data_IF_434682949179
#
_entry.id   IF_434682949179
#
_cell.length_a   1.000
_cell.length_b   1.000
_cell.length_c   1.000
_cell.angle_alpha   90.00
_cell.angle_beta   90.00
_cell.angle_gamma   90.00
#
_symmetry.space_group_name_H-M   'P 1'
#
loop_
_entity.id
_entity.type
_entity.pdbx_description
1 polymer ?
#
# COMPACT_ATOMS: atom_id res chain seq x y z
N UNK A 1 -17.07 -58.99 5.24
CA UNK A 1 -16.35 -58.62 3.37
C UNK A 1 -17.52 -57.93 2.78
N UNK A 2 -17.27 -57.18 2.13
CA UNK A 2 -16.19 -55.46 2.02
C UNK A 2 -16.95 -54.79 0.35
N UNK A 3 -16.89 -53.54 0.77
CA UNK A 3 -16.38 -52.53 0.15
C UNK A 3 -17.16 -51.86 -1.30
N UNK A 4 -18.38 -51.26 -1.33
CA UNK A 4 -17.66 -50.36 -2.24
C UNK A 4 -19.27 -48.84 -2.20
N UNK A 5 -18.74 -48.49 -1.16
CA UNK A 5 -19.44 -47.14 -1.51
C UNK A 5 -17.97 -46.16 -1.54
N UNK A 6 -18.31 -45.43 -2.36
CA UNK A 6 -16.86 -44.06 -2.88
C UNK A 6 -17.71 -43.54 -4.14
N UNK A 7 -18.29 -42.52 -3.75
CA UNK A 7 -18.58 -41.80 -4.50
C UNK A 7 -17.13 -40.63 -4.25
N UNK A 8 -16.62 -40.39 -5.74
CA UNK A 8 -15.24 -39.91 -5.36
C UNK A 8 -15.19 -38.45 -6.00
N UNK A 9 -14.98 -37.67 -5.85
CA UNK A 9 -14.49 -36.17 -5.47
C UNK A 9 -13.49 -36.39 -6.87
N UNK A 10 -13.64 -35.15 -7.54
CA UNK A 10 -12.05 -34.55 -8.75
C UNK A 10 -12.39 -34.84 -10.18
N UNK A 11 -12.30 -33.76 -10.84
CA UNK A 11 -12.27 -34.08 -12.45
C UNK A 11 -13.19 -33.69 -12.96
N UNK A 12 -13.97 -32.76 -13.51
CA UNK A 12 -12.92 -32.10 -14.84
C UNK A 12 -13.56 -30.64 -14.76
N UNK A 13 -12.76 -29.53 -14.50
CA UNK A 13 -12.61 -28.03 -15.18
C UNK A 13 -11.79 -27.93 -16.00
N UNK A 14 -12.18 -28.17 -17.50
CA UNK A 14 -11.27 -27.39 -18.20
C UNK A 14 -12.32 -27.23 -19.42
N UNK A 15 -12.37 -26.24 -20.14
CA UNK A 15 -13.32 -25.33 -21.31
C UNK A 15 -14.78 -24.91 -20.90
N UNK A 16 -14.43 -23.75 -21.02
CA UNK A 16 -14.73 -22.80 -22.32
C UNK A 16 -14.25 -21.25 -21.57
N UNK A 17 -13.70 -20.34 -21.34
CA UNK A 17 -13.45 -18.86 -21.23
C UNK A 17 -12.75 -18.53 -22.63
N UNK A 18 -13.94 -18.01 -23.92
CA UNK A 18 -13.74 -17.49 -24.90
C UNK A 18 -14.72 -17.56 -25.60
N UNK A 19 -15.73 -16.02 -25.18
CA UNK A 19 -16.31 -15.50 -25.97
C UNK A 19 -17.53 -14.78 -25.12
N UNK A 20 -16.89 -13.01 -24.76
CA UNK A 20 -18.03 -12.25 -25.02
C UNK A 20 -17.08 -11.04 -25.29
N UNK A 21 -15.84 -10.56 -25.90
CA UNK A 21 -15.55 -8.85 -26.41
C UNK A 21 -16.26 -9.16 -27.66
N UNK A 22 -17.47 -8.77 -27.87
CA UNK A 22 -17.78 -7.70 -29.02
C UNK A 22 -18.54 -6.04 -28.62
N UNK A 23 -17.34 -5.39 -28.59
CA UNK A 23 -17.95 -3.93 -29.69
C UNK A 23 -19.01 -3.27 -29.39
N UNK A 24 -19.13 -2.40 -28.43
CA UNK A 24 -20.41 -0.91 -28.87
C UNK A 24 -19.31 -0.06 -28.80
N UNK A 25 -18.71 -0.01 -30.26
CA UNK A 25 -18.30 1.39 -30.61
C UNK A 25 -19.26 2.66 -30.85
N UNK A 26 -19.86 3.36 -30.45
CA UNK A 26 -20.52 4.60 -30.56
C UNK A 26 -19.64 5.52 -31.27
N UNK A 27 -20.06 6.26 -32.26
CA UNK A 27 -19.75 7.26 -33.06
C UNK A 27 -19.64 8.74 -31.92
N UNK A 28 -18.39 9.19 -31.95
CA UNK A 28 -18.24 9.95 -31.16
C UNK A 28 -18.11 11.44 -31.96
N UNK A 29 -18.84 12.57 -31.76
CA UNK A 29 -19.34 13.73 -32.34
C UNK A 29 -17.74 14.40 -31.68
N UNK A 30 -17.07 15.11 -32.71
CA UNK A 30 -16.15 16.19 -32.91
C UNK A 30 -16.52 17.60 -31.67
N UNK A 31 -15.69 17.05 -30.68
CA UNK A 31 -15.79 18.63 -30.04
C UNK A 31 -14.04 18.22 -29.55
N UNK A 32 -13.39 19.25 -29.68
CA UNK A 32 -11.86 19.73 -29.64
C UNK A 32 -11.48 19.52 -28.37
N UNK A 33 -10.97 18.34 -28.13
CA UNK A 33 -10.76 17.85 -26.69
C UNK A 33 -9.57 18.81 -25.81
N UNK A 34 -9.90 19.14 -24.78
CA UNK A 34 -9.40 19.99 -24.08
C UNK A 34 -8.39 18.63 -23.34
N UNK A 35 -7.28 18.59 -23.24
CA UNK A 35 -6.07 17.61 -22.55
C UNK A 35 -6.64 17.75 -21.39
N UNK A 36 -6.89 16.54 -20.65
CA UNK A 36 -7.59 16.45 -19.03
C UNK A 36 -6.64 15.40 -18.76
N UNK A 37 -5.70 16.02 -17.35
CA UNK A 37 -5.35 15.16 -16.72
C UNK A 37 -5.80 14.32 -15.81
N UNK A 38 -5.74 12.99 -15.82
CA UNK A 38 -6.64 12.16 -15.24
C UNK A 38 -6.28 12.21 -13.45
N UNK A 39 -5.73 12.70 -12.97
CA UNK A 39 -4.77 12.38 -11.52
C UNK A 39 -4.66 13.85 -10.93
N UNK A 40 -4.87 14.62 -10.16
CA UNK A 40 -4.37 15.70 -9.64
C UNK A 40 -3.69 15.64 -8.66
N UNK A 41 -4.08 15.10 -8.00
CA UNK A 41 -2.89 14.53 -6.59
C UNK A 41 -1.61 14.33 -7.43
N UNK A 42 -1.41 13.15 -8.41
CA UNK A 42 -0.28 12.98 -8.68
C UNK A 42 0.34 14.38 -9.84
N UNK A 43 -0.43 15.50 -10.45
CA UNK A 43 -0.03 16.24 -11.25
C UNK A 43 0.70 17.38 -9.99
N UNK A 44 0.18 17.63 -8.78
CA UNK A 44 0.00 18.41 -7.40
C UNK A 44 1.87 17.87 -6.43
N UNK A 45 1.40 16.62 -6.71
CA UNK A 45 2.94 16.18 -6.09
C UNK A 45 4.38 16.27 -7.48
N UNK A 46 3.76 15.98 -8.69
CA UNK A 46 4.92 16.51 -9.85
C UNK A 46 5.31 18.35 -9.33
N UNK A 47 4.33 19.25 -9.56
CA UNK A 47 4.70 20.40 -9.14
C UNK A 47 5.05 21.00 -7.94
N UNK A 48 5.10 20.22 -6.98
CA UNK A 48 5.52 20.80 -5.45
C UNK A 48 6.33 19.84 -4.66
N UNK A 49 7.21 18.71 -5.95
CA UNK A 49 8.56 18.30 -6.16
C UNK A 49 8.38 17.04 -4.81
N UNK A 50 6.90 16.50 -4.30
CA UNK A 50 7.08 15.16 -3.72
C UNK A 50 6.97 13.83 -4.75
N UNK A 51 7.66 12.84 -4.03
CA UNK A 51 7.78 11.77 -5.48
C UNK A 51 6.61 10.95 -5.84
N UNK A 52 5.71 10.95 -5.09
CA UNK A 52 4.67 10.15 -5.17
C UNK A 52 3.36 10.67 -4.64
N UNK A 53 2.35 10.71 -5.53
CA UNK A 53 0.88 11.47 -4.73
C UNK A 53 0.61 10.62 -3.01
N UNK A 54 1.21 9.68 -2.80
CA UNK A 54 0.83 9.65 -1.42
C UNK A 54 1.54 10.61 -0.16
N UNK A 55 2.00 11.36 -0.28
CA UNK A 55 2.74 12.43 0.47
C UNK A 55 1.15 13.17 0.70
N UNK A 56 0.16 13.27 -0.25
CA UNK A 56 -1.07 14.69 0.03
C UNK A 56 -1.50 13.42 1.41
N UNK A 57 -1.30 11.95 1.49
CA UNK A 57 -2.74 11.13 2.42
C UNK A 57 -1.24 11.85 3.84
N UNK A 58 -0.21 11.79 4.34
CA UNK A 58 0.42 12.19 5.41
C UNK A 58 -0.05 13.48 6.06
N UNK A 59 0.06 14.36 4.85
CA UNK A 59 -0.49 15.75 5.31
C UNK A 59 -1.36 15.91 5.44
N UNK A 60 -2.91 15.40 4.67
CA UNK A 60 -4.05 15.04 4.78
C UNK A 60 -4.41 14.89 6.43
N UNK A 61 -3.79 13.60 7.01
CA UNK A 61 -3.87 13.27 7.90
C UNK A 61 -3.15 13.87 9.39
N UNK A 62 -1.82 14.51 8.58
CA UNK A 62 -1.54 15.44 9.78
C UNK A 62 -2.72 16.46 10.40
N UNK A 63 -3.33 17.30 9.20
CA UNK A 63 -4.11 18.04 9.13
C UNK A 63 -5.41 18.13 10.44
N UNK A 64 -5.04 16.54 10.47
CA UNK A 64 -6.51 16.39 11.33
C UNK A 64 -6.18 15.79 12.79
N UNK A 65 -4.99 14.96 12.79
CA UNK A 65 -4.87 14.71 13.72
C UNK A 65 -3.61 15.13 14.71
N UNK A 66 -2.98 16.11 13.60
CA UNK A 66 -2.05 16.85 14.47
C UNK A 66 -0.49 16.19 14.54
N UNK A 67 -0.34 15.40 13.72
CA UNK A 67 0.66 14.21 14.39
C UNK A 67 2.02 14.49 14.49
N UNK A 68 2.30 15.20 13.92
CA UNK A 68 3.93 15.96 13.91
C UNK A 68 4.09 16.95 15.42
N UNK A 69 3.09 16.89 15.71
CA UNK A 69 3.33 17.84 16.82
C UNK A 69 4.24 17.14 18.13
N UNK A 70 5.06 17.82 18.76
CA UNK A 70 6.14 17.21 19.60
C UNK A 70 6.56 16.42 19.10
N UNK A 71 6.62 15.87 17.85
CA UNK A 71 7.64 14.73 17.35
C UNK A 71 9.15 15.17 17.22
N UNK A 72 10.23 14.21 17.85
CA UNK A 72 11.56 14.25 17.64
C UNK A 72 11.98 13.59 17.05
N UNK A 73 11.50 12.13 17.12
CA UNK A 73 12.23 10.84 16.47
C UNK A 73 10.82 10.16 15.74
N UNK A 74 11.09 9.88 14.47
CA UNK A 74 10.25 9.12 13.65
C UNK A 74 10.74 7.93 12.63
N UNK A 75 10.06 6.85 12.90
CA UNK A 75 10.45 5.57 12.01
C UNK A 75 9.53 5.76 10.90
N UNK A 76 9.93 5.52 9.63
CA UNK A 76 9.10 5.78 8.09
C UNK A 76 8.98 3.96 7.27
N UNK A 77 8.29 2.90 8.01
CA UNK A 77 8.28 1.56 7.57
C UNK A 77 7.76 1.56 6.14
N UNK A 78 8.18 0.51 5.48
CA UNK A 78 7.96 0.54 3.55
C UNK A 78 7.84 1.65 3.37
N UNK A 79 9.16 2.50 3.59
CA UNK A 79 8.92 3.91 2.95
C UNK A 79 9.42 3.78 1.77
N UNK A 80 9.58 2.95 0.57
CA UNK A 80 10.50 3.27 -0.99
C UNK A 80 8.90 3.70 -1.20
N UNK A 81 8.88 4.62 -2.27
CA UNK A 81 9.95 5.67 -2.74
C UNK A 81 10.50 6.73 -1.67
N UNK A 82 9.53 6.41 -0.92
CA UNK A 82 10.08 7.91 0.22
C UNK A 82 9.50 9.04 0.24
N UNK A 83 8.25 8.48 -0.59
CA UNK A 83 6.76 10.05 -0.23
C UNK A 83 6.95 10.79 1.02
N UNK A 84 6.62 9.15 1.47
CA UNK A 84 6.39 9.73 3.34
C UNK A 84 7.58 11.09 4.32
N UNK A 85 8.35 9.80 3.73
CA UNK A 85 9.92 10.35 4.60
C UNK A 85 9.99 11.70 3.97
N UNK A 86 10.10 12.15 2.50
CA UNK A 86 10.15 13.13 2.21
C UNK A 86 9.14 14.18 3.06
N UNK A 87 7.85 14.02 3.32
CA UNK A 87 6.90 14.72 4.14
C UNK A 87 7.16 15.16 5.62
N UNK A 88 7.98 13.89 6.51
CA UNK A 88 8.67 13.85 7.24
C UNK A 88 9.99 15.43 7.32
N UNK A 89 10.63 14.83 6.27
CA UNK A 89 11.59 16.01 6.64
C UNK A 89 11.64 17.24 6.44
N UNK A 90 10.73 18.11 5.59
CA UNK A 90 10.28 19.07 4.91
C UNK A 90 8.78 19.48 6.56
N UNK A 91 8.57 19.06 6.92
CA UNK A 91 8.04 19.72 8.25
C UNK A 91 8.30 19.41 9.50
N UNK A 92 9.18 18.32 9.79
CA UNK A 92 10.21 18.27 11.31
C UNK A 92 11.48 18.69 11.15
N UNK A 93 12.25 18.06 10.09
CA UNK A 93 13.86 18.39 9.67
C UNK A 93 14.27 19.22 9.35
N UNK A 94 13.63 20.00 8.05
CA UNK A 94 14.11 21.23 7.76
C UNK A 94 13.71 22.66 8.27
N UNK A 95 12.73 22.41 8.97
CA UNK A 95 11.78 23.68 9.69
C UNK A 95 13.56 24.04 10.63
N UNK A 96 13.46 23.17 11.76
CA UNK A 96 14.16 22.66 12.84
C UNK A 96 15.65 22.89 12.60
N UNK A 97 15.75 22.70 11.34
CA UNK A 97 17.47 22.86 10.62
C UNK A 97 17.55 24.68 10.18
N UNK A 98 16.61 25.01 10.05
CA UNK A 98 16.93 26.45 9.55
C UNK A 98 16.57 27.50 10.62
N UNK A 99 15.97 26.81 12.01
CA UNK A 99 15.47 27.88 12.77
C UNK A 99 16.98 28.34 13.86
N UNK A 100 17.51 29.26 14.00
CA UNK A 100 18.58 30.15 14.70
C UNK A 100 19.28 29.62 15.82
N UNK A 101 17.82 29.19 16.41
CA UNK A 101 18.01 28.29 18.41
C UNK A 101 18.27 26.78 18.34
N UNK A 102 18.10 25.90 16.90
CA UNK A 102 18.33 24.94 17.20
C UNK A 102 19.48 24.42 17.14
N UNK A 103 20.11 23.51 18.10
CA UNK A 103 21.45 23.40 18.33
C UNK A 103 21.96 21.27 17.96
N UNK A 104 22.56 20.97 17.06
CA UNK A 104 22.61 20.04 16.36
C UNK A 104 22.00 19.01 16.86
N UNK A 105 22.36 18.95 18.19
CA UNK A 105 21.44 17.81 18.93
C UNK A 105 20.08 17.81 19.25
N UNK A 106 19.15 18.83 19.02
CA UNK A 106 17.98 18.57 18.71
C UNK A 106 16.95 18.66 17.72
N UNK A 107 17.65 18.25 16.35
CA UNK A 107 17.48 18.06 15.11
C UNK A 107 16.43 17.12 15.16
N UNK A 108 15.48 16.74 14.41
CA UNK A 108 14.38 15.36 14.62
C UNK A 108 15.27 14.53 13.69
N UNK A 109 15.34 13.55 14.36
CA UNK A 109 15.91 12.04 13.70
C UNK A 109 14.66 11.38 12.91
N UNK A 110 14.77 11.40 11.83
CA UNK A 110 13.98 10.20 10.92
C UNK A 110 14.49 9.18 10.42
N UNK A 111 14.32 7.84 10.73
CA UNK A 111 14.69 6.29 10.24
C UNK A 111 13.44 5.42 9.66
N UNK A 112 14.51 5.73 7.98
CA UNK A 112 12.96 5.10 7.14
C UNK A 112 13.63 3.43 6.55
N UNK A 113 12.31 3.01 6.50
CA UNK A 113 13.48 1.31 6.42
C UNK A 113 12.39 1.05 5.54
N UNK A 114 13.01 0.33 4.20
CA UNK A 114 12.61 -0.51 3.73
C UNK A 114 13.53 -1.91 2.74
N UNK A 115 12.75 -2.89 2.12
CA UNK A 115 13.24 -3.76 1.55
C UNK A 115 13.87 -3.00 0.08
N UNK A 116 13.31 -1.96 -0.45
CA UNK A 116 14.09 -1.85 -1.52
C UNK A 116 14.63 -0.15 -1.35
N UNK A 117 15.59 -0.38 -2.72
CA UNK A 117 17.25 0.86 -2.09
C UNK A 117 15.82 1.93 -2.15
N UNK A 118 15.88 3.07 -1.90
CA UNK A 118 16.15 4.65 -1.80
C UNK A 118 16.57 5.70 -2.07
N UNK A 119 16.20 6.97 -2.69
CA UNK A 119 17.43 7.87 -3.59
C UNK A 119 17.34 8.43 -1.75
N UNK A 120 18.45 9.08 -1.87
CA UNK A 120 18.75 9.85 -0.78
C UNK A 120 18.18 11.05 -0.34
N UNK A 121 17.24 11.48 0.72
CA UNK A 121 16.26 12.37 1.98
C UNK A 121 17.25 12.75 2.66
N UNK A 122 17.01 14.29 2.33
CA UNK A 122 17.89 15.55 3.54
C UNK A 122 16.88 15.10 4.84
N UNK A 123 18.15 14.87 5.91
CA UNK A 123 17.59 14.45 6.95
C UNK A 123 16.83 13.27 7.74
N UNK A 124 16.84 12.23 6.47
CA UNK A 124 16.37 11.01 6.62
C UNK A 124 17.84 9.88 7.01
N UNK A 125 17.34 9.47 7.52
CA UNK A 125 18.69 7.82 7.82
C UNK A 125 17.58 6.82 7.31
N UNK A 126 18.22 6.30 6.15
CA UNK A 126 17.84 5.29 5.10
C UNK A 126 18.33 4.18 6.00
N UNK A 127 17.55 3.12 5.86
CA UNK A 127 18.01 1.94 6.13
C UNK A 127 17.79 0.66 5.31
N UNK A 128 18.06 -0.20 4.81
CA UNK A 128 17.48 -1.26 3.62
C UNK A 128 17.37 -2.28 4.86
N UNK A 129 16.18 -2.61 5.01
CA UNK A 129 15.69 -3.63 6.04
C UNK A 129 14.50 -4.58 5.61
N UNK A 130 14.46 -6.03 6.52
CA UNK A 130 13.28 -6.78 6.54
C UNK A 130 12.65 -5.96 8.22
N UNK A 131 11.36 -5.55 7.96
CA UNK A 131 10.34 -5.24 9.12
C UNK A 131 10.00 -6.11 9.91
N UNK A 132 10.14 -7.65 9.33
CA UNK A 132 9.56 -9.21 9.84
C UNK A 132 11.13 -9.34 10.51
N UNK A 133 11.66 -8.52 10.23
CA UNK A 133 13.26 -9.31 11.17
C UNK A 133 13.69 -8.70 12.62
N UNK A 134 14.05 -8.78 13.73
CA UNK A 134 13.90 -8.16 14.96
C UNK A 134 15.68 -7.31 15.13
N UNK A 135 16.39 -7.80 14.18
CA UNK A 135 17.28 -6.92 14.04
C UNK A 135 17.52 -5.62 13.14
N UNK A 136 16.10 -5.26 12.44
CA UNK A 136 15.74 -4.45 11.86
C UNK A 136 15.06 -3.02 12.89
N UNK A 137 14.55 -3.74 14.31
CA UNK A 137 14.22 -2.80 15.76
C UNK A 137 15.63 -2.88 16.35
N UNK A 138 16.87 -3.47 16.45
CA UNK A 138 17.78 -2.88 17.03
C UNK A 138 18.64 -1.72 16.41
N UNK A 139 18.63 -1.71 15.22
CA UNK A 139 19.63 -0.99 13.97
C UNK A 139 18.83 0.33 14.61
N UNK A 140 17.35 0.53 14.54
CA UNK A 140 16.10 1.93 14.63
C UNK A 140 17.04 2.16 15.83
N UNK A 141 16.82 1.30 16.90
CA UNK A 141 17.35 1.80 18.80
C UNK A 141 18.77 2.44 18.88
N UNK A 142 19.66 1.77 18.00
CA UNK A 142 20.90 2.09 17.57
C UNK A 142 20.78 3.93 17.29
N UNK A 143 20.15 3.98 16.17
CA UNK A 143 19.85 4.94 15.49
C UNK A 143 19.32 6.54 16.26
N UNK A 144 18.91 5.90 17.57
CA UNK A 144 17.81 6.50 18.49
C UNK A 144 18.95 7.02 19.61
N UNK A 145 20.37 6.81 19.75
CA UNK A 145 20.68 6.38 21.17
C UNK A 145 19.88 5.78 22.04
N UNK A 146 19.81 4.88 21.92
CA UNK A 146 18.15 3.95 22.88
C UNK A 146 17.21 4.51 22.88
N UNK A 147 16.77 6.00 22.51
CA UNK A 147 15.54 6.50 23.04
C UNK A 147 14.39 5.88 21.94
N UNK A 148 13.58 5.99 22.14
CA UNK A 148 12.39 5.34 22.12
C UNK A 148 11.55 6.66 20.66
N UNK A 149 11.57 5.94 19.57
CA UNK A 149 10.30 7.13 18.72
C UNK A 149 9.52 7.90 19.31
N UNK A 150 9.08 8.83 18.97
CA UNK A 150 7.99 9.66 18.97
C UNK A 150 6.24 8.65 18.20
N UNK A 151 6.78 8.60 16.75
CA UNK A 151 5.91 8.65 15.69
C UNK A 151 6.42 7.61 14.96
N UNK A 152 5.59 6.29 14.54
CA UNK A 152 6.00 5.30 13.34
C UNK A 152 4.76 5.38 12.37
N UNK A 153 5.02 5.54 11.24
CA UNK A 153 4.35 5.51 10.08
C UNK A 153 4.93 4.20 9.11
N UNK A 154 3.63 4.02 8.53
CA UNK A 154 3.66 2.84 7.49
C UNK A 154 2.49 2.95 6.19
N UNK A 155 3.13 3.09 5.19
CA UNK A 155 2.41 3.71 3.75
C UNK A 155 2.39 2.71 3.03
N UNK A 156 3.25 0.82 3.25
CA UNK A 156 3.34 -0.11 2.88
C UNK A 156 1.95 -0.72 2.11
N UNK A 157 1.60 -1.32 1.05
CA UNK A 157 1.52 -2.38 0.55
C UNK A 157 1.73 -3.07 -0.04
N UNK A 158 1.26 -4.37 -0.23
CA UNK A 158 1.78 -5.93 -1.28
C UNK A 158 1.17 -5.32 -2.42
N UNK A 159 1.54 -6.13 -3.42
CA UNK A 159 0.95 -5.91 -4.80
C UNK A 159 -0.69 -6.28 -5.10
N UNK A 160 -1.41 -5.51 -5.49
CA UNK A 160 -2.75 -5.77 -5.36
C UNK A 160 -2.97 -6.72 -6.26
N UNK A 161 -4.10 -7.95 -6.02
CA UNK A 161 -4.19 -9.09 -7.09
C UNK A 161 -5.48 -8.77 -7.65
N UNK A 162 -6.41 -8.34 -6.97
CA UNK A 162 -8.00 -7.31 -7.43
C UNK A 162 -8.99 -8.85 -6.48
N UNK A 163 -8.37 -9.65 -5.77
CA UNK A 163 -9.17 -10.20 -4.77
C UNK A 163 -8.78 -9.93 -3.65
N UNK A 164 -10.12 -8.91 -3.49
CA UNK A 164 -9.91 -7.97 -2.13
C UNK A 164 -9.99 -8.53 -0.80
N UNK A 165 -10.82 -9.66 -0.79
CA UNK A 165 -10.50 -10.94 0.71
C UNK A 165 -9.09 -11.15 1.08
N UNK A 166 -8.17 -11.54 -0.10
CA UNK A 166 -6.91 -11.68 -0.32
C UNK A 166 -5.97 -10.66 0.34
N UNK A 167 -6.32 -9.78 -1.05
CA UNK A 167 -5.64 -8.44 -0.60
C UNK A 167 -5.65 -7.70 0.69
N UNK A 168 -6.91 -7.55 1.42
CA UNK A 168 -7.29 -7.04 3.02
C UNK A 168 -6.42 -8.10 3.66
N UNK A 169 -6.35 -9.73 3.68
CA UNK A 169 -5.83 -10.51 4.79
C UNK A 169 -4.08 -10.02 4.43
N UNK A 170 -3.50 -10.23 3.76
CA UNK A 170 -1.70 -9.70 3.56
C UNK A 170 -1.48 -8.25 3.95
N UNK A 171 -2.42 -7.45 3.62
CA UNK A 171 -2.23 -6.01 4.27
C UNK A 171 -2.41 -5.91 5.20
N UNK A 172 -3.35 -6.75 6.06
CA UNK A 172 -3.55 -6.97 7.45
C UNK A 172 -1.95 -7.94 8.13
N UNK A 173 -1.41 -8.91 7.46
CA UNK A 173 -0.16 -9.21 8.27
C UNK A 173 0.41 -8.33 7.98
N UNK A 174 0.99 -7.50 6.78
CA UNK A 174 2.01 -6.53 7.44
C UNK A 174 1.98 -5.79 7.86
N UNK A 175 0.46 -5.26 8.50
CA UNK A 175 0.28 -4.13 9.68
C UNK A 175 0.74 -4.76 10.86
N UNK A 176 0.66 -6.08 11.39
CA UNK A 176 1.05 -6.86 12.43
C UNK A 176 2.25 -6.91 12.96
N UNK A 177 3.23 -7.06 11.00
CA UNK A 177 4.62 -7.54 11.16
C UNK A 177 5.05 -5.64 12.00
N UNK A 178 4.75 -4.72 10.82
CA UNK A 178 4.83 -3.44 11.55
C UNK A 178 4.49 -3.31 12.83
N UNK A 179 3.26 -3.55 13.14
CA UNK A 179 3.11 -3.92 14.80
C UNK A 179 4.12 -4.41 15.59
N UNK A 180 4.87 -5.35 15.26
CA UNK A 180 6.13 -5.81 16.28
C UNK A 180 6.93 -5.12 15.86
N UNK A 181 7.57 -3.96 15.33
CA UNK A 181 8.85 -3.26 15.30
C UNK A 181 8.58 -2.12 16.42
N UNK A 182 6.94 -1.52 15.78
CA UNK A 182 5.79 -0.40 16.82
C UNK A 182 5.96 -0.90 18.01
N UNK A 183 6.09 -1.91 19.29
CA UNK A 183 6.04 -2.55 20.21
C UNK A 183 7.64 -2.11 20.77
N UNK A 184 8.15 -2.59 20.21
CA UNK A 184 10.14 -2.36 20.28
C UNK A 184 10.54 -1.35 20.35
N UNK A 185 9.83 -0.02 19.07
CA UNK A 185 10.46 1.25 19.27
C UNK A 185 9.68 2.16 19.67
N UNK A 186 8.57 2.27 19.89
CA UNK A 186 7.33 3.36 20.14
C UNK A 186 7.52 3.55 21.61
N UNK A 187 7.74 4.90 22.01
CA UNK A 187 7.10 5.15 23.36
C UNK A 187 5.77 5.32 24.16
N UNK A 188 5.71 5.20 25.32
CA UNK A 188 4.33 5.33 25.14
C UNK A 188 3.88 6.45 25.64
N UNK A 189 2.58 6.81 25.11
CA UNK A 189 1.89 7.97 24.62
C UNK A 189 2.53 8.74 23.29
N UNK A 190 3.07 7.43 22.27
CA UNK A 190 3.63 7.88 20.88
C UNK A 190 2.29 7.14 19.89
N UNK A 191 2.60 7.75 18.79
CA UNK A 191 1.21 7.38 17.70
C UNK A 191 2.12 6.46 16.79
N UNK A 192 0.91 5.93 16.08
CA UNK A 192 1.11 5.06 15.02
C UNK A 192 0.50 5.38 13.72
N UNK A 193 0.79 5.22 12.83
CA UNK A 193 -0.39 5.68 11.24
C UNK A 193 -0.05 4.26 10.29
N UNK A 194 -0.74 3.90 9.97
CA UNK A 194 -0.66 2.76 8.71
C UNK A 194 -2.02 2.46 7.68
N UNK A 195 -1.09 2.55 6.42
CA UNK A 195 -2.25 2.00 5.79
C UNK A 195 -3.25 0.85 5.93
N UNK A 196 -4.55 0.50 5.52
CA UNK A 196 -5.14 -0.43 6.19
C UNK A 196 -5.91 -0.53 4.65
N UNK A 197 -6.18 -2.23 4.52
CA UNK A 197 -7.64 -2.57 3.30
C UNK A 197 -8.80 -2.43 4.23
N UNK A 198 -9.86 -1.67 4.01
CA UNK A 198 -11.45 -1.69 4.41
C UNK A 198 -12.29 -2.73 3.89
N UNK A 199 -12.38 -4.14 4.18
CA UNK A 199 -13.03 -5.27 4.46
C UNK A 199 -14.22 -6.11 4.98
N UNK A 200 -14.14 -7.12 5.40
CA UNK A 200 -15.01 -7.76 6.24
C UNK A 200 -14.31 -7.85 7.69
N UNK A 201 -12.93 -7.88 7.52
CA UNK A 201 -12.03 -8.19 8.73
C UNK A 201 -11.62 -7.06 9.78
N UNK A 202 -11.64 -6.06 9.09
CA UNK A 202 -11.56 -4.55 9.80
C UNK A 202 -11.29 -4.59 11.04
N UNK A 203 -12.99 -5.10 11.64
CA UNK A 203 -13.10 -4.80 13.42
C UNK A 203 -11.98 -5.79 14.08
N UNK A 204 -11.74 -6.83 13.71
CA UNK A 204 -10.52 -7.57 14.15
C UNK A 204 -9.22 -7.14 14.52
N UNK A 205 -8.82 -6.05 13.42
CA UNK A 205 -7.51 -5.37 13.27
C UNK A 205 -7.39 -4.08 14.40
N UNK A 206 -8.66 -3.23 13.93
CA UNK A 206 -9.01 -2.52 15.22
C UNK A 206 -9.13 -3.10 16.75
N UNK A 207 -9.59 -4.24 16.84
CA UNK A 207 -9.05 -4.42 18.10
C UNK A 207 -7.97 -4.41 18.47
N UNK A 208 -7.09 -5.45 17.59
CA UNK A 208 -6.20 -6.16 17.71
C UNK A 208 -4.73 -4.72 18.27
N UNK A 209 -5.13 -3.52 17.48
CA UNK A 209 -4.48 -2.28 17.98
C UNK A 209 -5.28 -2.08 18.57
N UNK A 210 -6.37 -1.64 19.32
CA UNK A 210 -7.21 -1.27 20.63
C UNK A 210 -6.45 -1.82 22.09
N UNK A 211 -5.43 -3.27 22.14
CA UNK A 211 -4.89 -4.20 22.93
C UNK A 211 -3.68 -2.90 23.37
N UNK A 212 -2.99 -1.76 22.21
CA UNK A 212 -1.87 -1.03 22.84
C UNK A 212 -1.94 -0.13 22.43
N UNK A 213 -3.25 0.74 22.44
CA UNK A 213 -3.25 2.03 22.05
C UNK A 213 -5.10 2.85 22.23
N UNK A 214 -4.72 3.63 23.29
CA UNK A 214 -6.11 4.24 24.12
C UNK A 214 -6.92 4.62 23.29
N UNK A 215 -6.51 5.43 21.70
CA UNK A 215 -7.62 5.75 20.69
C UNK A 215 -7.10 5.19 19.49
N UNK A 216 -8.14 4.85 18.53
CA UNK A 216 -7.63 4.03 17.32
C UNK A 216 -8.82 4.61 16.25
N UNK A 217 -8.38 5.35 15.29
CA UNK A 217 -9.49 6.28 14.59
C UNK A 217 -8.86 5.91 12.96
N UNK A 218 -9.97 5.40 12.13
CA UNK A 218 -9.98 4.29 10.76
C UNK A 218 -10.17 5.97 9.57
N UNK A 219 -9.23 6.52 9.30
CA UNK A 219 -8.97 7.74 8.34
C UNK A 219 -8.68 7.74 6.87
N UNK A 220 -9.80 8.51 6.14
CA UNK A 220 -9.73 8.35 4.87
C UNK A 220 -9.38 9.60 4.18
N UNK A 221 -7.90 10.21 3.85
CA UNK A 221 -7.37 11.07 3.20
C UNK A 221 -8.62 11.23 2.04
N UNK A 222 -8.96 12.45 1.28
CA UNK A 222 -9.56 13.07 0.33
C UNK A 222 -8.29 12.34 -1.34
N UNK A 223 -7.15 12.90 -0.82
CA UNK A 223 -6.18 12.66 -1.98
C UNK A 223 -6.14 10.80 -2.00
N UNK A 224 -6.73 10.08 -1.15
CA UNK A 224 -7.25 8.52 -1.63
C UNK A 224 -8.67 8.51 -2.60
N UNK A 225 -8.18 7.91 -3.47
CA UNK A 225 -9.49 7.41 -4.00
C UNK A 225 -11.03 6.86 -3.46
N UNK A 226 -11.68 7.65 -3.53
CA UNK A 226 -13.19 6.78 -3.00
C UNK A 226 -13.82 5.69 -3.17
N UNK A 227 -12.92 5.42 -4.33
CA UNK A 227 -12.77 3.81 -5.39
C UNK A 227 -12.06 2.61 -4.83
N UNK A 228 -11.03 3.23 -3.71
CA UNK A 228 -10.72 1.93 -3.33
C UNK A 228 -10.82 1.98 -2.01
N UNK A 229 -10.40 0.71 -1.43
CA UNK A 229 -10.94 0.40 -0.34
C UNK A 229 -9.56 0.86 0.85
N UNK A 230 -8.47 1.55 0.21
CA UNK A 230 -7.94 2.01 1.45
C UNK A 230 -8.08 2.83 2.57
N UNK A 231 -7.95 2.41 3.48
CA UNK A 231 -7.83 4.10 4.55
C UNK A 231 -6.51 3.94 5.14
N UNK A 232 -6.90 4.22 6.65
CA UNK A 232 -5.28 4.34 7.10
C UNK A 232 -5.52 4.17 9.01
N UNK A 233 -5.27 3.34 9.62
CA UNK A 233 -5.78 3.59 11.51
C UNK A 233 -4.47 4.46 11.52
N UNK A 234 -5.12 5.73 12.28
CA UNK A 234 -4.61 6.30 13.05
C UNK A 234 -4.39 6.17 14.63
N UNK A 235 -3.37 5.61 15.00
CA UNK A 235 -3.34 5.13 16.54
C UNK A 235 -2.95 5.88 17.43
N UNK A 236 -3.45 6.35 18.42
CA UNK A 236 -2.78 7.32 19.18
C UNK A 236 -2.33 6.89 21.00
N UNK A 237 -1.55 7.49 21.37
CA UNK A 237 -1.31 6.79 22.91
C UNK A 237 -1.31 5.34 23.66
N UNK A 238 0.13 5.44 22.42
CA UNK A 238 0.28 3.81 23.17
C UNK A 238 0.66 3.32 24.12
N UNK A 239 0.10 2.58 24.61
CA UNK A 239 -0.52 2.28 25.88
C UNK A 239 -0.49 0.21 26.22
N UNK A 240 1.10 -0.19 26.32
CA UNK A 240 0.91 -1.63 25.86
C UNK A 240 0.52 -1.79 27.23
N UNK A 241 -0.06 -3.20 27.46
CA UNK A 241 -0.61 -3.94 28.86
C UNK A 241 0.40 -4.23 29.45
N UNK A 242 -0.30 -4.17 30.76
CA UNK A 242 0.84 -4.17 32.30
C UNK A 242 1.54 -5.31 32.22
N UNK A 243 2.80 -5.57 32.41
CA UNK A 243 3.75 -6.91 32.07
C UNK A 243 3.72 -7.23 30.71
N UNK A 244 3.49 -6.41 29.71
CA UNK A 244 3.78 -7.40 28.51
C UNK A 244 4.86 -7.03 27.60
N UNK A 245 5.33 -8.35 27.57
CA UNK A 245 6.34 -8.72 26.54
C UNK A 245 6.74 -8.54 25.08
N UNK A 246 7.18 -8.14 24.71
CA UNK A 246 7.88 -8.35 23.25
C UNK A 246 7.49 -9.50 22.80
N UNK A 247 8.06 -10.43 23.06
CA UNK A 247 7.61 -12.03 22.49
C UNK A 247 6.59 -12.73 22.88
N UNK A 248 5.72 -11.69 23.86
CA UNK A 248 4.72 -12.33 24.00
C UNK A 248 3.00 -11.98 22.55
N UNK A 249 3.52 -10.72 21.66
CA UNK A 249 2.73 -10.13 20.86
C UNK A 249 1.85 -11.09 20.19
N UNK A 250 2.51 -12.04 19.70
CA UNK A 250 1.37 -13.00 18.44
C UNK A 250 0.44 -14.02 19.72
N UNK A 251 0.52 -14.38 20.86
CA UNK A 251 -0.20 -14.85 21.77
C UNK A 251 -1.38 -13.92 22.06
N UNK A 252 -0.95 -13.04 22.37
CA UNK A 252 -2.04 -11.94 22.42
C UNK A 252 -2.96 -11.53 21.39
N UNK A 253 -2.32 -11.26 20.62
CA UNK A 253 -3.08 -11.21 19.37
C UNK A 253 -3.64 -12.71 18.77
N UNK A 254 -3.65 -13.44 18.94
CA UNK A 254 -4.37 -14.83 18.74
C UNK A 254 -5.43 -15.22 19.57
N UNK A 255 -5.56 -14.29 20.95
CA UNK A 255 -6.38 -14.63 21.99
C UNK A 255 -7.54 -13.20 21.33
N UNK A 256 -7.01 -12.39 20.79
CA UNK A 256 -8.63 -11.04 20.40
C UNK A 256 -8.95 -12.59 19.14
N UNK A 257 -8.47 -13.21 18.15
CA UNK A 257 -9.14 -13.65 17.23
C UNK A 257 -10.09 -15.02 17.48
N UNK A 258 -9.52 -15.69 18.91
CA UNK A 258 -10.67 -16.58 19.16
C UNK A 258 -11.90 -16.07 20.03
N UNK A 259 -12.69 -16.87 19.68
CA UNK A 259 -14.23 -16.88 20.40
C UNK A 259 -14.04 -16.90 21.34
N UNK A 260 -13.43 -17.83 21.87
CA UNK A 260 -13.53 -18.33 23.70
C UNK A 260 -12.49 -17.89 24.20
N UNK A 261 -12.42 -16.71 25.42
CA UNK A 261 -11.66 -17.02 26.15
C UNK A 261 -11.67 -15.45 26.79
N UNK A 262 -11.83 -15.65 28.22
CA UNK A 262 -11.40 -14.09 29.17
C UNK A 262 -12.29 -13.11 29.11
N UNK A 263 -12.87 -13.28 30.91
CA UNK A 263 -13.48 -12.00 31.06
C UNK A 263 -12.36 -10.78 31.78
N UNK A 264 -11.58 -10.39 30.69
CA UNK A 264 -11.11 -8.68 31.27
C UNK A 264 -10.63 -7.94 29.57
N UNK A 265 -11.16 -6.78 29.12
CA UNK A 265 -10.49 -6.35 28.32
C UNK A 265 -11.37 -5.29 27.43
N UNK A 266 -11.70 -4.23 28.18
CA UNK A 266 -12.89 -3.19 27.81
C UNK A 266 -13.45 -3.20 26.54
N UNK A 267 -13.28 -4.50 25.96
CA UNK A 267 -14.50 -4.42 24.79
C UNK A 267 -16.02 -4.84 25.21
N UNK A 268 -16.09 -5.20 26.37
CA UNK A 268 -17.47 -5.42 26.81
C UNK A 268 -18.35 -3.52 26.92
N UNK A 269 -18.47 -3.42 25.89
CA UNK A 269 -19.58 -2.53 25.32
C UNK A 269 -20.62 -3.43 25.28
N UNK A 270 -21.49 -3.58 26.65
CA UNK A 270 -22.73 -5.04 26.77
C UNK A 270 -23.44 -4.27 26.17
N UNK A 271 -23.75 -4.07 25.07
CA UNK A 271 -24.70 -3.78 23.89
C UNK A 271 -24.19 -4.13 22.03
N UNK A 272 -24.35 -5.53 21.68
CA UNK A 272 -24.39 -5.62 20.71
C UNK A 272 -23.74 -7.78 20.61
N UNK A 273 -24.57 -8.56 21.33
CA UNK A 273 -24.34 -10.01 20.86
C UNK A 273 -24.68 -10.11 19.04
N UNK A 274 -24.15 -10.58 18.34
CA UNK A 274 -24.40 -10.86 17.01
C UNK A 274 -23.40 -10.51 15.91
N UNK A 275 -23.89 -10.67 14.61
CA UNK A 275 -22.66 -10.17 13.22
C UNK A 275 -21.93 -8.39 13.39
N UNK A 276 -22.53 -7.49 14.34
CA UNK A 276 -22.10 -6.13 14.48
C UNK A 276 -21.44 -6.16 15.91
N UNK A 277 -19.93 -6.26 15.29
CA UNK A 277 -18.66 -6.35 15.93
C UNK A 277 -18.31 -4.69 15.99
N UNK A 278 -18.44 -3.59 16.87
CA UNK A 278 -17.44 -2.63 17.31
C UNK A 278 -17.47 -1.48 16.47
N UNK A 279 -18.42 -0.54 16.88
CA UNK A 279 -18.60 0.26 16.25
C UNK A 279 -17.13 1.41 16.13
N UNK A 280 -16.09 1.09 15.00
CA UNK A 280 -15.16 1.79 14.31
C UNK A 280 -15.30 3.39 13.89
N UNK A 281 -14.69 4.28 15.10
CA UNK A 281 -14.71 5.30 14.50
C UNK A 281 -13.96 5.56 13.34
N UNK A 282 -14.55 6.39 12.16
CA UNK A 282 -14.10 6.00 11.15
C UNK A 282 -13.76 8.22 10.56
N UNK A 283 -13.13 8.58 9.87
CA UNK A 283 -13.07 10.14 9.70
C UNK A 283 -12.24 10.14 8.25
N UNK A 284 -13.07 11.19 7.63
CA UNK A 284 -12.61 11.95 6.19
C UNK A 284 -11.56 13.21 6.58
N UNK A 285 -10.45 12.79 6.48
CA UNK A 285 -9.33 13.65 6.22
C UNK A 285 -9.03 14.65 5.38
N UNK A 286 -9.27 16.11 5.56
CA UNK A 286 -8.78 17.16 4.14
C UNK A 286 -9.45 18.19 4.06
N UNK A 287 -9.56 19.10 4.01
CA UNK A 287 -10.54 19.96 3.18
C UNK A 287 -11.50 19.71 2.55
N UNK A 288 -13.05 20.13 2.73
CA UNK A 288 -14.21 19.68 2.48
C UNK A 288 -14.56 20.04 0.87
N UNK A 289 -13.86 21.56 0.85
CA UNK A 289 -13.61 22.28 -0.30
C UNK A 289 -12.89 22.16 -1.65
N UNK A 290 -11.36 21.02 -1.41
CA UNK A 290 -10.60 20.81 -2.38
C UNK A 290 -10.82 19.54 -3.33
N UNK A 291 -10.20 19.25 -4.52
CA UNK A 291 -10.28 18.68 -5.01
C UNK A 291 -10.36 17.05 -4.94
N UNK A 292 -11.57 16.40 -5.48
CA UNK A 292 -12.07 14.85 -5.63
C UNK A 292 -10.98 14.03 -6.58
N UNK A 293 -10.77 13.00 -5.71
CA UNK A 293 -9.55 12.36 -6.05
C UNK A 293 -9.73 11.38 -7.53
N UNK A 294 -11.51 11.06 -7.44
CA UNK A 294 -11.80 10.56 -8.85
C UNK A 294 -12.50 11.53 -9.72
N UNK A 295 -12.42 12.74 -9.63
CA UNK A 295 -12.35 13.37 -10.33
C UNK A 295 -11.29 14.20 -11.67
N UNK A 296 -11.52 14.18 -12.68
CA UNK A 296 -10.53 14.79 -13.82
C UNK A 296 -10.64 16.13 -13.79
N UNK A 297 -9.59 16.84 -13.95
CA UNK A 297 -9.85 18.29 -13.50
C UNK A 297 -9.22 18.95 -15.40
N UNK A 298 -9.81 20.00 -15.49
CA UNK A 298 -9.35 21.20 -16.98
C UNK A 298 -7.21 21.47 -16.43
N UNK A 299 -6.61 21.31 -17.43
CA UNK A 299 -5.11 21.54 -17.22
C UNK A 299 -5.48 23.30 -17.42
N UNK A 300 -4.57 23.39 -16.32
CA UNK A 300 -4.81 25.32 -16.50
C UNK A 300 -3.78 25.62 -17.55
N UNK A 301 -4.65 26.47 -18.54
CA UNK A 301 -4.26 27.34 -19.35
C UNK A 301 -3.40 28.49 -18.71
N UNK A 302 -2.45 28.13 -19.85
CA UNK A 302 -1.13 29.37 -19.21
C UNK A 302 -1.31 30.19 -20.33
N UNK A 303 -1.23 31.62 -20.02
CA UNK A 303 -1.67 32.68 -21.09
C UNK A 303 -0.59 32.15 -21.95
N UNK A 304 -0.61 31.63 -23.63
CA UNK A 304 -0.42 31.48 -24.60
C UNK A 304 0.78 30.29 -24.66
N UNK A 305 0.47 28.97 -23.24
CA UNK A 305 1.03 28.16 -23.58
C UNK A 305 0.68 26.87 -23.58
N UNK A 306 0.80 25.75 -23.92
CA UNK A 306 -0.14 24.18 -23.62
C UNK A 306 0.69 23.83 -22.24
N UNK A 307 -0.09 23.43 -20.91
CA UNK A 307 0.43 22.77 -19.96
C UNK A 307 1.63 21.54 -20.18
N UNK A 308 2.40 21.68 -19.88
CA UNK A 308 3.92 20.92 -19.71
C UNK A 308 4.07 20.27 -18.33
N UNK A 309 3.81 18.62 -18.61
CA UNK A 309 3.80 17.59 -17.86
C UNK A 309 4.79 17.49 -17.21
N UNK A 310 5.24 17.70 -16.14
CA UNK A 310 6.81 17.48 -15.25
C UNK A 310 6.91 15.85 -15.21
N UNK A 311 8.35 15.74 -15.39
CA UNK A 311 8.77 14.49 -14.48
C UNK A 311 8.68 14.40 -13.43
N UNK A 312 8.63 12.77 -13.02
CA UNK A 312 8.70 12.66 -11.68
C UNK A 312 10.01 12.73 -10.92
N UNK A 313 9.81 13.79 -9.61
CA UNK A 313 11.00 14.29 -8.66
C UNK A 313 12.04 13.15 -8.46
N UNK A 314 11.60 12.04 -8.07
CA UNK A 314 12.92 10.52 -8.23
C UNK A 314 11.81 9.21 -8.80
N UNK A 315 12.15 8.76 -9.52
CA UNK A 315 11.19 7.41 -10.02
C UNK A 315 11.81 5.86 -8.93
N UNK A 316 11.00 5.16 -8.61
CA UNK A 316 11.89 3.96 -8.06
C UNK A 316 12.94 4.02 -8.52
N UNK A 317 13.80 3.28 -7.53
CA UNK A 317 15.03 2.95 -8.25
C UNK A 317 14.94 1.44 -8.86
N UNK A 318 14.09 0.87 -8.58
CA UNK A 318 13.57 -0.67 -9.07
C UNK A 318 11.78 -0.88 -8.50
N UNK A 319 11.13 -0.21 -9.78
CA UNK A 319 9.75 -0.53 -9.99
C UNK A 319 9.69 -1.57 -9.95
N UNK A 320 8.66 -1.98 -9.62
CA UNK A 320 8.37 -3.32 -9.81
C UNK A 320 7.51 -3.98 -11.47
N UNK A 321 6.91 -3.21 -12.08
CA UNK A 321 7.16 -2.84 -13.53
C UNK A 321 8.23 -3.67 -14.31
N UNK A 322 9.30 -3.18 -13.51
CA UNK A 322 10.49 -3.11 -14.32
C UNK A 322 11.19 -4.43 -15.22
N UNK A 323 10.47 -5.99 -14.37
CA UNK A 323 10.90 -6.96 -15.16
C UNK A 323 9.76 -7.52 -16.32
N UNK A 324 8.71 -6.82 -15.94
CA UNK A 324 7.50 -7.23 -17.01
C UNK A 324 8.10 -6.26 -18.29
N UNK A 325 8.38 -5.23 -17.97
CA UNK A 325 9.14 -4.03 -19.23
C UNK A 325 9.87 -4.67 -19.50
N UNK A 326 10.97 -5.76 -19.04
CA UNK A 326 12.22 -6.54 -19.64
C UNK A 326 11.57 -7.43 -20.24
N UNK A 327 10.32 -8.48 -20.11
CA UNK A 327 10.16 -9.53 -20.64
C UNK A 327 9.40 -9.02 -21.77
N UNK A 328 8.55 -8.09 -21.63
CA UNK A 328 7.81 -7.54 -22.94
C UNK A 328 9.24 -7.28 -24.16
N UNK A 329 10.24 -6.80 -24.06
CA UNK A 329 11.46 -6.17 -24.69
C UNK A 329 12.01 -7.38 -25.32
N UNK A 330 12.62 -8.24 -24.29
CA UNK A 330 12.62 -9.81 -25.13
C UNK A 330 12.59 -10.16 -25.85
N UNK A 331 10.95 -10.11 -25.65
CA UNK A 331 9.39 -10.65 -26.45
C UNK A 331 9.38 -10.08 -27.84
N UNK A 332 9.62 -9.00 -27.78
CA UNK A 332 9.84 -7.77 -29.37
C UNK A 332 11.11 -8.24 -29.62
N UNK A 333 12.08 -8.45 -29.07
CA UNK A 333 13.55 -8.71 -30.02
C UNK A 333 13.26 -10.08 -30.60
N UNK A 334 12.81 -11.12 -30.10
CA UNK A 334 12.60 -12.53 -30.56
C UNK A 334 11.35 -12.25 -31.55
N UNK A 335 10.86 -11.47 -31.17
CA UNK A 335 9.73 -11.57 -33.09
C UNK A 335 10.43 -10.68 -34.22
N UNK A 336 11.23 -10.12 -34.30
CA UNK A 336 12.52 -9.56 -35.16
C UNK A 336 13.30 -10.19 -35.71
N UNK A 337 13.68 -11.47 -35.13
CA UNK A 337 14.39 -12.23 -35.49
C UNK A 337 14.04 -13.37 -36.08
N UNK A 338 12.51 -14.09 -36.14
CA UNK A 338 11.76 -14.90 -36.95
C UNK A 338 11.88 -14.72 -38.25
N UNK A 339 12.23 -13.27 -38.81
CA UNK A 339 11.86 -12.77 -40.27
C UNK A 339 13.28 -13.21 -41.22
N UNK A 340 13.17 -14.08 -41.55
CA UNK A 340 14.51 -14.88 -42.77
C UNK A 340 13.50 -15.88 -43.30
N UNK A 341 13.37 -15.06 -44.71
CA UNK A 341 13.27 -15.38 -46.06
C UNK A 341 12.64 -16.86 -46.19
N UNK A 342 12.02 -16.94 -47.44
CA UNK A 342 11.26 -18.11 -47.69
C UNK A 342 12.55 -19.03 -49.09
N UNK A 343 13.10 -19.89 -48.50
CA UNK A 343 13.99 -20.95 -49.53
C UNK A 343 12.69 -22.02 -50.29
N UNK A 344 12.87 -22.08 -51.29
CA UNK A 344 12.04 -22.99 -52.12
C UNK A 344 12.94 -24.78 -51.46
N UNK A 345 11.87 -25.65 -51.97
CA UNK A 345 12.29 -26.67 -52.14
C UNK A 345 12.15 -27.71 -51.56
N UNK A 346 11.47 -28.67 -50.75
CA UNK A 346 11.63 -30.48 -51.40
C UNK A 346 10.41 -31.02 -51.02
N UNK A 347 10.20 -31.32 -52.09
CA UNK A 347 8.70 -32.44 -52.88
C UNK A 347 9.11 -33.32 -52.13
N UNK A 348 7.68 -34.05 -50.93
CA UNK A 348 7.50 -35.81 -50.63
C UNK A 348 6.02 -36.12 -51.23
N UNK A 349 6.51 -37.06 -52.39
CA UNK A 349 5.34 -37.54 -52.78
C UNK A 349 5.05 -38.62 -51.62
N UNK A 350 3.37 -38.21 -51.05
CA UNK A 350 2.92 -39.64 -50.64
C UNK A 350 1.65 -39.75 -51.69
N UNK A 351 1.57 -41.16 -52.03
CA UNK A 351 0.41 -41.97 -53.01
C UNK A 351 -1.18 -41.33 -52.88
N UNK A 352 -1.59 -41.66 -53.32
CA UNK A 352 -3.68 -41.98 -53.26
C UNK A 352 -3.22 -43.36 -53.21
N UNK A 353 -4.28 -44.07 -52.22
CA UNK A 353 -5.06 -44.54 -53.03
C UNK A 353 -6.73 -44.37 -53.18
N UNK A 354 -7.46 -45.12 -53.94
CA UNK A 354 -8.49 -44.79 -54.69
C UNK A 354 -9.37 -46.05 -54.08
N UNK A 355 -9.88 -45.20 -53.34
CA UNK A 355 -11.57 -46.13 -53.28
C UNK A 355 -13.23 -45.47 -53.49
N UNK A 356 -13.74 -45.86 -54.93
CA UNK A 356 -14.98 -45.36 -54.89
C UNK A 356 -16.33 -46.01 -53.90
N UNK A 357 -17.25 -45.49 -53.66
CA UNK A 357 -18.44 -45.71 -52.78
C UNK A 357 -19.39 -46.65 -53.68
N UNK A 358 -19.94 -47.62 -52.63
CA UNK A 358 -21.43 -48.12 -53.49
C UNK A 358 -22.29 -47.66 -53.08
N UNK A 359 -23.60 -48.33 -53.63
CA UNK A 359 -24.82 -46.99 -54.01
C UNK A 359 -25.94 -47.47 -53.01
N UNK A 360 -26.47 -46.67 -52.60
CA UNK A 360 -28.02 -46.61 -52.06
C UNK A 360 -28.19 -46.03 -50.66
#
# INVERSE_FOLDING_TARGET
MGKASKDKRVRYLRLSAQLLLRSCVFPASHRSAVPVAQDIYYRKAKEEGWRARSAFKLLQIDQEFNIFHGVKRVVDLCAAPGSWSQVLSRNLYVPAKQSPDCKEGDLPLIVAIDLQPMAPIEGVIQVQGDITNARTAEVVIRHFDGCKADLVVCDGAPDVTGLHDMDEFVQSQLILAALTIVTHVLKVGGKFVAKIFRGKDTSLLYCQLKLFFSQVTFAKPKSSRNSSIEAFAVCENYSPPEGFKEEDLYHLLEKVGTPSGGDDLDCRSGWLEGPNKVYIPFLACGDLSGYDSDRSYPLPSTDGGSYRSLDPVQPPIAPPYKTALQMKKASSHSASADAMKPSRLLSCNLGQPVFAPPPW
#
